data_IF_584857149938
#
_entry.id   IF_584857149938
#
_cell.length_a   1.000
_cell.length_b   1.000
_cell.length_c   1.000
_cell.angle_alpha   90.00
_cell.angle_beta   90.00
_cell.angle_gamma   90.00
#
_symmetry.space_group_name_H-M   'P 1'
#
loop_
_entity.id
_entity.type
_entity.pdbx_description
1 polymer ?
#
# COMPACT_ATOMS: atom_id res chain seq x y z
N UNK A 1 -10.12 -19.88 -11.37
CA UNK A 1 -8.87 -19.45 -10.53
C UNK A 1 -8.77 -18.62 -9.30
N UNK A 2 -8.43 -19.06 -8.47
CA UNK A 2 -7.88 -18.42 -7.20
C UNK A 2 -6.36 -18.10 -7.02
N UNK A 3 -6.50 -16.80 -6.90
CA UNK A 3 -5.13 -15.73 -7.33
C UNK A 3 -4.79 -16.22 -5.58
N UNK A 4 -3.25 -16.64 -5.42
CA UNK A 4 -2.74 -16.43 -4.25
C UNK A 4 -2.08 -15.60 -3.64
N UNK A 5 -2.26 -15.92 -2.53
CA UNK A 5 -2.66 -14.48 -1.84
C UNK A 5 -1.10 -13.70 -1.34
N UNK A 6 -0.23 -14.72 -1.43
CA UNK A 6 1.06 -13.41 -1.87
C UNK A 6 1.45 -13.24 -3.07
N UNK A 7 1.15 -13.63 -4.15
CA UNK A 7 0.87 -12.90 -5.69
C UNK A 7 0.32 -11.15 -5.59
N UNK A 8 -1.34 -12.00 -4.56
CA UNK A 8 -2.15 -10.82 -4.22
C UNK A 8 -1.44 -9.62 -3.94
N UNK A 9 -1.23 -10.12 -2.51
CA UNK A 9 -0.21 -8.67 -1.96
C UNK A 9 0.90 -8.34 -2.74
N UNK A 10 2.16 -8.92 -3.67
CA UNK A 10 2.78 -8.40 -4.41
C UNK A 10 2.28 -7.37 -5.43
N UNK A 11 0.64 -7.88 -6.26
CA UNK A 11 0.01 -6.93 -6.90
C UNK A 11 -0.03 -5.94 -6.42
N UNK A 12 -0.93 -5.52 -4.91
CA UNK A 12 -1.07 -4.66 -4.33
C UNK A 12 -0.70 -3.46 -3.95
N UNK A 13 0.59 -4.22 -3.61
CA UNK A 13 1.93 -3.18 -3.52
C UNK A 13 2.45 -2.69 -4.84
N UNK A 14 2.67 -3.57 -6.15
CA UNK A 14 3.12 -2.95 -6.94
C UNK A 14 2.33 -1.90 -7.55
N UNK A 15 0.85 -2.30 -7.72
CA UNK A 15 -0.12 -0.85 -8.33
C UNK A 15 0.04 0.06 -7.21
N UNK A 16 0.16 0.26 -6.07
CA UNK A 16 0.47 0.77 -4.95
C UNK A 16 1.31 2.01 -4.97
N UNK A 17 2.40 1.46 -5.57
CA UNK A 17 3.42 2.12 -5.96
C UNK A 17 3.52 2.61 -7.18
N UNK A 18 2.94 2.37 -8.27
CA UNK A 18 3.27 2.32 -9.33
C UNK A 18 2.09 3.72 -10.28
N UNK A 19 0.49 2.94 -9.71
CA UNK A 19 -0.66 4.31 -10.02
C UNK A 19 0.04 5.40 -9.83
N UNK A 20 0.27 5.74 -8.03
CA UNK A 20 0.50 7.23 -7.79
C UNK A 20 1.69 7.76 -8.04
N UNK A 21 2.62 6.23 -8.34
CA UNK A 21 3.53 7.26 -9.10
C UNK A 21 3.79 7.93 -10.43
N UNK A 22 3.49 7.08 -11.18
CA UNK A 22 2.92 7.25 -12.55
C UNK A 22 1.97 8.73 -12.69
N UNK A 23 1.48 9.11 -11.55
CA UNK A 23 0.30 9.91 -11.63
C UNK A 23 0.89 11.30 -11.44
N UNK A 24 1.80 11.21 -10.06
CA UNK A 24 2.76 12.00 -9.60
C UNK A 24 3.62 12.33 -11.00
N UNK A 25 4.27 11.62 -11.91
CA UNK A 25 5.01 11.70 -12.60
C UNK A 25 4.54 12.55 -13.85
N UNK A 26 3.32 12.54 -14.04
CA UNK A 26 1.99 13.02 -14.90
C UNK A 26 1.53 14.61 -14.84
N UNK A 27 1.56 14.68 -13.59
CA UNK A 27 0.93 16.10 -13.13
C UNK A 27 2.12 17.25 -12.81
N UNK A 28 3.46 16.44 -12.44
CA UNK A 28 4.30 17.13 -12.28
C UNK A 28 4.94 17.61 -13.78
N UNK A 29 5.28 16.91 -14.47
CA UNK A 29 5.81 17.14 -15.90
C UNK A 29 4.61 18.11 -16.26
N UNK A 30 3.63 18.49 -16.03
CA UNK A 30 2.55 19.34 -16.44
C UNK A 30 2.76 21.11 -15.54
N UNK A 31 3.47 20.69 -15.15
CA UNK A 31 3.63 21.73 -13.45
C UNK A 31 2.97 21.67 -12.58
N UNK A 32 2.24 21.01 -12.24
CA UNK A 32 1.50 20.68 -11.20
C UNK A 32 2.59 20.13 -9.67
N UNK A 33 3.48 20.46 -9.33
CA UNK A 33 4.65 19.68 -8.39
C UNK A 33 3.63 19.11 -7.25
N UNK A 34 3.29 20.34 -6.76
CA UNK A 34 2.23 20.35 -5.22
C UNK A 34 1.30 19.38 -5.91
N UNK A 35 0.45 18.95 -6.38
CA UNK A 35 -0.78 18.17 -6.91
C UNK A 35 0.22 16.76 -6.83
N UNK A 36 1.28 16.83 -7.30
CA UNK A 36 1.82 15.43 -7.30
C UNK A 36 2.25 14.60 -6.43
N UNK A 37 2.30 15.73 -5.70
CA UNK A 37 3.02 15.18 -4.44
C UNK A 37 1.92 14.98 -3.40
N UNK A 38 1.11 15.17 -3.75
CA UNK A 38 -0.38 15.48 -2.96
C UNK A 38 -0.75 13.53 -3.26
N UNK A 39 -0.68 13.50 -4.66
CA UNK A 39 -1.60 12.23 -5.06
C UNK A 39 -0.31 11.22 -4.71
N UNK A 40 0.92 11.61 -4.50
CA UNK A 40 1.81 10.36 -4.12
C UNK A 40 1.46 9.73 -2.63
N UNK A 41 1.71 11.30 -1.82
CA UNK A 41 1.51 11.31 -0.13
C UNK A 41 -0.23 10.41 -0.11
N UNK A 42 -0.90 10.83 -0.64
CA UNK A 42 -2.46 9.99 -0.47
C UNK A 42 -2.22 8.61 -0.93
N UNK A 43 -1.74 8.04 -2.30
CA UNK A 43 -1.64 6.89 -3.12
C UNK A 43 -0.91 6.16 -1.96
N UNK A 44 -0.02 6.61 -0.99
CA UNK A 44 1.09 5.38 -0.19
C UNK A 44 0.21 5.50 0.58
N UNK A 45 -0.34 6.14 1.63
CA UNK A 45 -0.89 5.85 2.72
C UNK A 45 -2.22 5.36 2.69
N UNK A 46 -2.89 5.33 1.55
CA UNK A 46 -4.07 5.01 1.50
C UNK A 46 -3.79 3.40 1.05
N UNK A 47 -2.78 2.79 0.45
CA UNK A 47 -2.33 1.25 0.39
C UNK A 47 -1.25 0.80 1.46
N UNK A 48 -1.09 1.95 2.45
CA UNK A 48 -0.20 1.15 2.97
C UNK A 48 -1.69 0.92 4.46
N UNK A 49 -2.32 1.70 4.51
CA UNK A 49 -3.42 1.64 5.62
C UNK A 49 -4.30 0.24 4.94
N UNK A 50 -4.76 0.29 3.75
CA UNK A 50 -5.18 -0.90 3.23
C UNK A 50 -4.44 -2.23 3.27
N UNK A 51 -3.03 -2.00 3.34
CA UNK A 51 -2.41 -3.65 4.01
C UNK A 51 -2.05 -3.46 4.99
N UNK A 52 -1.91 -2.32 6.09
CA UNK A 52 -2.32 -2.87 7.22
C UNK A 52 -3.73 -3.28 7.70
N UNK A 53 -4.68 -2.85 7.34
CA UNK A 53 -6.21 -3.57 7.24
C UNK A 53 -6.46 -4.96 7.08
N UNK A 54 -6.19 -5.02 5.65
CA UNK A 54 -6.28 -6.89 5.22
C UNK A 54 -5.07 -7.76 5.61
N UNK A 55 -4.09 -7.90 6.07
CA UNK A 55 -2.68 -8.31 6.18
C UNK A 55 -2.53 -8.33 7.51
N UNK A 56 -2.28 -6.80 8.00
CA UNK A 56 -1.24 -6.77 9.52
C UNK A 56 -2.41 -6.69 10.91
N UNK A 57 -3.55 -6.08 10.69
CA UNK A 57 -4.74 -5.96 11.86
C UNK A 57 -4.88 -7.14 12.31
N UNK A 58 -5.38 -8.08 11.35
CA UNK A 58 -5.50 -9.64 11.72
C UNK A 58 -4.59 -10.75 12.44
N UNK A 59 -3.53 -10.02 12.32
CA UNK A 59 -2.19 -11.03 13.23
C UNK A 59 -2.42 -10.82 14.41
N UNK A 60 -2.74 -11.53 15.21
CA UNK A 60 -2.61 -12.06 16.86
C UNK A 60 -1.05 -12.15 17.03
N UNK A 61 -0.68 -11.16 17.58
CA UNK A 61 0.78 -10.59 18.56
C UNK A 61 0.16 -11.51 19.92
N UNK A 62 -0.14 -13.17 19.97
CA UNK A 62 0.05 -13.50 21.44
C UNK A 62 0.84 -13.59 22.18
N UNK A 63 1.30 -12.73 23.27
CA UNK A 63 2.33 -13.10 23.99
C UNK A 63 2.34 -14.55 24.17
N UNK A 64 3.12 -15.16 23.89
CA UNK A 64 3.08 -16.97 23.99
C UNK A 64 3.97 -16.85 25.46
N UNK A 65 2.74 -16.84 26.56
CA UNK A 65 2.84 -16.74 27.51
C UNK A 65 3.04 -18.46 28.10
N UNK A 66 4.12 -19.25 27.78
CA UNK A 66 4.85 -20.88 28.02
C UNK A 66 4.85 -20.68 29.72
N UNK A 67 3.59 -20.51 30.25
CA UNK A 67 3.42 -20.56 32.10
C UNK A 67 3.30 -21.47 32.52
N UNK A 68 4.58 -22.34 32.44
CA UNK A 68 4.45 -24.18 33.24
C UNK A 68 4.19 -23.56 34.44
#
# INVERSE_FOLDING_TARGET
MSIDERVLFAIVLAIGVVLPGGANYALSSLGFETAGTAVWAFGYLGVALFVWYRWVRPLDFGAHGDGS
#
